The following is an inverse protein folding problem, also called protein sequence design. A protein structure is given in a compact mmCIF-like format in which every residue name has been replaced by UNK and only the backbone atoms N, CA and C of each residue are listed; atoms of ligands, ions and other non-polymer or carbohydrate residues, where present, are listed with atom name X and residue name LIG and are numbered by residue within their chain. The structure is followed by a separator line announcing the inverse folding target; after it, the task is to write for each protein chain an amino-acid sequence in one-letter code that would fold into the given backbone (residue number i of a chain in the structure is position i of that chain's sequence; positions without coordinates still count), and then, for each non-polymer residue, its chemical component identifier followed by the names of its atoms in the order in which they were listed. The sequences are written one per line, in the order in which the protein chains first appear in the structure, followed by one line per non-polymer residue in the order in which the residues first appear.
data_IF_064923970720
#
_entry.id   IF_064923970720
#
_cell.length_a   1.000
_cell.length_b   1.000
_cell.length_c   1.000
_cell.angle_alpha   90.00
_cell.angle_beta   90.00
_cell.angle_gamma   90.00
#
_symmetry.space_group_name_H-M   'P 1'
#
loop_
_entity.id
_entity.type
_entity.pdbx_description
1 polymer ?
#
# COMPACT_ATOMS: atom_id res chain seq x y z
N UNK A 1 -22.78 1.01 -6.35
CA UNK A 1 -22.48 2.61 -5.40
C UNK A 1 -20.94 1.79 -5.44
N UNK A 2 -20.13 2.77 -5.29
CA UNK A 2 -19.24 2.49 -4.61
C UNK A 2 -18.44 3.51 -3.19
N UNK A 3 -18.67 2.79 -2.48
CA UNK A 3 -18.19 3.73 -0.84
C UNK A 3 -16.44 3.88 -0.89
N UNK A 4 -16.26 4.88 -0.56
CA UNK A 4 -14.92 5.71 -0.28
C UNK A 4 -14.35 6.53 1.14
N UNK A 5 -14.04 5.21 1.77
CA UNK A 5 -13.04 5.37 3.24
C UNK A 5 -11.42 6.15 3.14
N UNK A 6 -11.46 7.79 3.36
CA UNK A 6 -10.34 8.41 3.19
C UNK A 6 -9.52 8.88 4.98
N UNK A 7 -10.34 8.43 5.79
CA UNK A 7 -10.09 8.45 7.07
C UNK A 7 -9.44 8.02 7.74
N UNK A 8 -10.27 6.24 8.14
CA UNK A 8 -9.35 5.64 8.53
C UNK A 8 -7.85 4.84 8.50
N UNK A 9 -7.65 4.84 7.05
CA UNK A 9 -6.71 4.30 6.95
C UNK A 9 -5.53 5.69 6.54
N UNK A 10 -5.82 6.81 6.69
CA UNK A 10 -4.90 7.47 6.31
C UNK A 10 -3.45 7.46 6.49
N UNK A 11 -2.63 7.88 5.31
CA UNK A 11 -2.57 8.37 3.70
C UNK A 11 -3.34 7.50 2.59
N UNK A 12 -3.76 5.99 3.14
CA UNK A 12 -4.05 5.16 2.30
C UNK A 12 -5.68 5.51 1.88
N UNK A 13 -5.95 5.15 0.79
CA UNK A 13 -7.90 5.00 1.02
C UNK A 13 -8.33 4.24 0.76
N UNK A 14 -9.24 3.84 1.18
CA UNK A 14 -9.95 2.34 0.70
C UNK A 14 -11.18 2.15 0.05
N UNK A 15 -11.50 2.19 -1.15
CA UNK A 15 -13.03 2.09 -2.22
C UNK A 15 -13.41 1.07 -2.09
N UNK A 16 -14.82 0.66 -1.65
CA UNK A 16 -15.43 -0.95 -1.46
C UNK A 16 -16.50 -0.56 -2.63
N UNK A 17 -15.68 -1.06 -3.80
CA UNK A 17 -16.04 -1.32 -5.22
C UNK A 17 -17.39 -2.67 -5.28
N UNK A 18 -17.77 -3.67 -4.25
CA UNK A 18 -18.12 -4.89 -4.61
C UNK A 18 -19.75 -4.60 -5.24
N UNK A 19 -20.27 -3.31 -4.77
CA UNK A 19 -21.21 -3.38 -5.39
C UNK A 19 -21.78 -2.19 -6.66
N UNK A 20 -20.45 -1.89 -7.39
CA UNK A 20 -20.45 -1.73 -8.74
C UNK A 20 -20.02 -3.02 -9.92
N UNK A 21 -19.88 -2.62 -11.02
CA UNK A 21 -19.63 -3.67 -12.29
C UNK A 21 -18.35 -4.30 -12.03
N UNK A 22 -17.06 -3.89 -11.32
CA UNK A 22 -15.77 -3.99 -10.88
C UNK A 22 -15.77 -5.00 -9.90
N UNK A 23 -16.45 -5.08 -8.43
CA UNK A 23 -17.26 -6.07 -7.84
C UNK A 23 -15.68 -6.28 -6.76
N UNK A 24 -15.27 -5.03 -6.65
CA UNK A 24 -13.57 -5.38 -5.94
C UNK A 24 -13.51 -3.98 -4.45
N UNK A 25 -12.43 -4.47 -4.11
CA UNK A 25 -12.14 -3.08 -2.92
C UNK A 25 -10.56 -2.92 -3.31
N UNK A 26 -10.37 -1.68 -2.94
CA UNK A 26 -9.58 -1.08 -4.01
C UNK A 26 -8.76 -0.51 -2.66
N UNK A 27 -7.29 -0.62 -2.41
CA UNK A 27 -6.45 0.08 -1.23
C UNK A 27 -5.13 1.04 -2.34
N UNK A 28 -5.73 2.66 -1.90
CA UNK A 28 -4.61 3.48 -3.28
C UNK A 28 -4.09 4.23 -2.20
N UNK A 29 -2.64 4.73 -2.81
CA UNK A 29 -2.26 5.88 -2.36
C UNK A 29 -1.48 6.84 -3.27
N UNK A 30 -1.63 8.16 -3.49
CA UNK A 30 -1.19 8.99 -4.29
C UNK A 30 -1.16 10.24 -3.68
N UNK A 31 -1.14 10.52 -2.52
CA UNK A 31 -0.77 11.46 -1.45
C UNK A 31 0.52 12.03 -1.61
N UNK A 32 1.03 12.26 -2.45
CA UNK A 32 2.49 13.01 -2.51
C UNK A 32 3.06 14.24 -1.52
N UNK A 33 1.72 15.20 -1.74
CA UNK A 33 1.92 16.01 -0.62
C UNK A 33 2.29 15.50 0.46
N UNK A 34 1.70 14.39 0.99
CA UNK A 34 1.29 14.12 2.23
C UNK A 34 2.56 13.69 2.81
N UNK A 35 3.38 13.00 1.62
CA UNK A 35 4.63 12.40 1.79
C UNK A 35 5.95 13.38 2.03
N UNK A 36 5.59 14.43 1.51
CA UNK A 36 6.35 15.70 1.39
C UNK A 36 6.72 16.41 2.67
N UNK A 37 5.49 16.07 2.93
CA UNK A 37 4.99 17.12 3.97
C UNK A 37 5.56 16.47 5.10
N UNK A 38 5.47 14.64 5.96
CA UNK A 38 5.95 13.93 6.64
C UNK A 38 7.56 13.53 6.66
N UNK A 39 7.92 13.50 5.44
CA UNK A 39 9.45 13.47 5.44
C UNK A 39 10.16 14.40 4.88
N UNK A 40 10.03 15.43 3.67
CA UNK A 40 11.06 16.15 3.05
C UNK A 40 11.24 15.66 2.01
N UNK A 41 11.15 14.62 1.71
CA UNK A 41 11.32 13.31 0.73
C UNK A 41 10.59 12.38 0.03
N UNK A 42 10.99 12.59 -1.34
CA UNK A 42 10.20 11.01 -1.84
C UNK A 42 11.22 9.56 -1.92
N UNK A 43 12.44 10.04 -1.76
CA UNK A 43 13.34 9.06 -1.51
C UNK A 43 14.22 8.76 0.03
N UNK A 44 14.27 7.06 0.29
CA UNK A 44 14.60 6.91 1.86
C UNK A 44 15.00 6.08 1.71
N UNK A 45 16.94 5.53 1.70
CA UNK A 45 17.52 4.77 1.83
C UNK A 45 18.17 4.16 0.62
N UNK A 46 17.94 5.56 -0.62
CA UNK A 46 17.95 5.14 -2.41
C UNK A 46 16.84 4.35 -2.82
N UNK A 47 15.88 4.26 -1.47
CA UNK A 47 14.72 3.61 -2.47
C UNK A 47 13.29 4.54 -2.83
N UNK A 48 12.84 4.64 -4.12
CA UNK A 48 11.87 5.73 -4.56
C UNK A 48 10.74 5.12 -3.68
N UNK A 49 9.85 6.32 -3.27
CA UNK A 49 8.68 6.04 -2.43
C UNK A 49 8.08 6.48 -3.99
N UNK A 50 7.88 5.68 -5.07
CA UNK A 50 7.03 6.31 -6.28
C UNK A 50 6.01 5.22 -5.85
N UNK A 51 4.80 4.76 -6.86
CA UNK A 51 3.58 3.59 -6.55
C UNK A 51 4.11 2.36 -6.33
N UNK A 52 5.17 1.95 -7.70
CA UNK A 52 5.69 0.77 -7.64
C UNK A 52 6.44 0.40 -5.92
N UNK A 53 7.52 2.17 -5.50
CA UNK A 53 7.60 1.44 -4.26
C UNK A 53 6.44 1.71 -3.46
N UNK A 54 6.05 2.09 -3.12
CA UNK A 54 4.76 1.97 -2.21
C UNK A 54 4.12 0.46 -2.02
N UNK A 55 4.16 0.23 -3.34
CA UNK A 55 3.32 -0.63 -3.32
C UNK A 55 3.95 -2.39 -2.75
N UNK A 56 5.58 -2.00 -3.21
CA UNK A 56 6.34 -3.64 -2.67
C UNK A 56 6.65 -3.06 -1.32
N UNK A 57 6.71 -1.44 -0.62
CA UNK A 57 6.71 -1.78 0.86
C UNK A 57 5.17 -2.10 1.67
N UNK A 58 4.29 -2.01 0.94
CA UNK A 58 2.99 -2.64 1.72
C UNK A 58 3.15 -3.72 1.58
N UNK A 59 3.63 -4.93 0.28
CA UNK A 59 3.95 -6.22 0.35
C UNK A 59 4.72 -6.56 1.22
N UNK A 60 5.75 -5.77 1.85
CA UNK A 60 6.64 -5.94 2.53
C UNK A 60 6.34 -6.07 3.90
N UNK A 61 5.54 -4.83 4.06
CA UNK A 61 4.15 -5.36 5.21
C UNK A 61 3.97 -6.32 5.89
N UNK A 62 2.80 -6.64 4.74
CA UNK A 62 2.20 -8.29 4.97
C UNK A 62 3.19 -9.43 4.78
N UNK A 63 4.24 -9.26 4.50
CA UNK A 63 5.24 -10.77 4.72
C UNK A 63 5.76 -9.78 6.30
N UNK A 64 6.33 -8.82 6.94
CA UNK A 64 6.71 -8.79 8.18
C UNK A 64 5.19 -8.79 9.36
N UNK A 65 4.17 -9.03 8.39
CA UNK A 65 2.97 -9.53 9.53
C UNK A 65 2.71 -11.09 9.41
N UNK A 66 3.74 -12.14 8.46
CA UNK A 66 3.51 -13.53 8.60
C UNK A 66 2.45 -13.96 7.49
N UNK A 67 1.63 -12.91 6.65
CA UNK A 67 1.08 -12.88 5.83
C UNK A 67 1.75 -13.09 4.35
N UNK A 68 0.71 -13.90 3.47
CA UNK A 68 1.07 -14.43 1.86
C UNK A 68 1.72 -12.93 1.43
N UNK A 69 2.26 -12.87 0.33
CA UNK A 69 2.78 -11.62 0.22
C UNK A 69 1.34 -11.34 -1.35
N UNK A 70 1.43 -12.43 -1.85
CA UNK A 70 0.08 -12.42 -3.23
C UNK A 70 -0.84 -13.40 -2.58
N UNK A 71 -1.75 -12.71 -2.00
CA UNK A 71 -2.75 -13.82 -1.69
C UNK A 71 -3.60 -13.82 -2.53
N UNK A 72 -4.23 -15.19 -3.05
CA UNK A 72 -5.22 -15.01 -4.01
C UNK A 72 -6.55 -14.39 -4.50
N UNK A 73 -6.57 -13.45 -3.93
CA UNK A 73 -7.70 -12.50 -3.93
C UNK A 73 -6.87 -11.38 -4.38
N UNK A 74 -5.69 -10.96 -4.20
CA UNK A 74 -4.95 -9.87 -4.34
C UNK A 74 -4.48 -9.66 -5.79
N UNK A 75 -5.05 -8.61 -6.55
CA UNK A 75 -4.36 -7.62 -7.91
C UNK A 75 -3.28 -6.56 -7.81
N UNK A 76 -2.40 -6.96 -8.58
CA UNK A 76 -1.30 -5.41 -8.42
C UNK A 76 -1.41 -5.26 -9.86
N UNK A 77 -1.78 -3.16 -9.77
CA UNK A 77 -1.96 -2.15 -10.44
C UNK A 77 -1.57 -1.21 -10.63
N UNK A 78 -0.25 -1.19 -9.62
CA UNK A 78 0.31 0.13 -9.37
C UNK A 78 0.74 1.07 -10.51
N UNK A 79 1.15 2.00 -10.97
CA UNK A 79 1.11 2.81 -12.19
C UNK A 79 1.99 3.89 -11.75
N UNK A 80 3.31 4.36 -12.19
CA UNK A 80 3.38 5.81 -12.07
C UNK A 80 3.82 5.63 -10.82
N UNK A 81 3.49 7.32 -10.48
CA UNK A 81 3.06 7.56 -9.31
C UNK A 81 1.88 7.33 -8.57
N UNK A 82 1.24 6.03 -8.58
CA UNK A 82 0.16 5.38 -7.91
C UNK A 82 0.17 4.36 -7.65
N UNK A 83 0.19 4.02 -6.11
CA UNK A 83 0.02 2.57 -5.80
C UNK A 83 -0.82 2.45 -6.16
N UNK A 84 -1.32 1.04 -6.30
CA UNK A 84 -2.87 0.13 -6.28
C UNK A 84 -3.07 -1.15 -6.35
N UNK A 85 -3.80 -1.15 -5.40
CA UNK A 85 -3.95 -2.79 -4.82
C UNK A 85 -5.12 -2.76 -4.91
N UNK A 86 -5.85 -3.86 -5.41
CA UNK A 86 -7.11 -4.57 -5.92
C UNK A 86 -7.68 -5.79 -5.40
N UNK A 87 -8.43 -6.00 -4.48
CA UNK A 87 -8.71 -7.20 -3.63
C UNK A 87 -10.02 -7.57 -3.70
N UNK A 88 -10.50 -8.91 -4.02
CA UNK A 88 -12.03 -9.54 -3.62
C UNK A 88 -12.34 -9.09 -2.71
N UNK A 89 -11.93 -9.33 -1.39
CA UNK A 89 -12.25 -9.62 -0.24
C UNK A 89 -12.30 -8.22 0.50
N UNK A 90 -13.11 -7.40 1.22
CA UNK A 90 -13.00 -6.33 2.35
C UNK A 90 -11.90 -6.80 3.53
N UNK A 91 -12.26 -7.96 4.30
CA UNK A 91 -11.15 -7.86 4.91
C UNK A 91 -9.77 -8.03 4.93
N UNK A 92 -9.52 -8.50 3.63
CA UNK A 92 -8.05 -8.62 3.25
C UNK A 92 -7.65 -7.19 3.20
N UNK A 93 -8.52 -6.53 2.23
CA UNK A 93 -8.42 -4.82 2.02
C UNK A 93 -7.99 -3.95 3.01
N UNK A 94 -8.84 -4.19 4.08
CA UNK A 94 -8.59 -3.55 5.30
C UNK A 94 -7.31 -3.78 5.95
N UNK A 95 -7.07 -5.35 6.52
CA UNK A 95 -5.79 -5.43 6.55
C UNK A 95 -4.69 -5.41 6.50
N UNK A 96 -4.52 -4.85 4.71
CA UNK A 96 -3.41 -4.31 3.93
C UNK A 96 -3.54 -2.93 3.97
N UNK A 97 -4.42 -2.47 3.97
CA UNK A 97 -4.59 -0.86 4.44
C UNK A 97 -4.66 -0.35 5.73
N UNK A 98 -4.89 -1.26 6.94
CA UNK A 98 -4.05 -1.09 7.73
C UNK A 98 -2.41 -1.03 8.36
N UNK A 99 -1.80 -2.66 7.63
CA UNK A 99 -0.35 -2.20 7.73
C UNK A 99 0.59 -1.38 6.77
N UNK A 100 -0.34 -1.01 5.97
CA UNK A 100 0.44 -0.05 5.15
C UNK A 100 0.33 1.47 5.70
N UNK A 101 -0.62 1.59 6.67
CA UNK A 101 -1.10 2.86 7.12
C UNK A 101 -0.05 3.07 8.62
N UNK A 102 0.22 1.81 9.58
CA UNK A 102 1.24 1.33 10.12
C UNK A 102 2.69 1.87 9.88
N UNK A 103 2.67 1.34 8.64
CA UNK A 103 4.31 1.16 8.40
C UNK A 103 4.32 2.90 7.86
N UNK A 104 3.50 3.14 6.57
CA UNK A 104 3.78 4.68 6.59
C UNK A 104 4.08 5.41 7.21
N UNK A 105 3.15 5.60 8.22
CA UNK A 105 3.67 6.90 9.10
C UNK A 105 4.85 6.54 10.12
N UNK A 106 6.07 5.78 10.02
CA UNK A 106 7.16 5.75 10.82
C UNK A 106 7.71 5.51 10.03
N UNK A 107 9.03 6.50 9.75
CA UNK A 107 10.28 6.31 9.28
C UNK A 107 10.91 5.14 9.42
N UNK A 108 11.25 4.85 10.82
CA UNK A 108 12.01 3.43 11.08
C UNK A 108 11.27 2.48 10.18
N UNK A 109 10.26 2.80 10.60
CA UNK A 109 8.59 1.23 9.62
C UNK A 109 9.08 0.84 8.22
N UNK A 110 9.39 2.12 7.75
CA UNK A 110 9.53 2.46 6.22
C UNK A 110 10.73 1.69 6.37
N UNK A 111 11.97 2.17 6.86
CA UNK A 111 13.21 1.66 6.42
C UNK A 111 13.72 -0.39 6.83
N UNK A 112 12.50 -0.45 7.94
CA UNK A 112 12.64 -1.90 8.06
C UNK A 112 11.87 -2.51 6.80
N UNK A 113 10.75 -2.31 6.26
CA UNK A 113 10.11 -2.63 4.99
C UNK A 113 10.87 -2.69 3.90
N UNK A 114 11.52 -1.50 3.84
CA UNK A 114 12.51 -1.27 2.40
C UNK A 114 13.63 -2.52 2.19
N UNK A 115 13.98 -3.01 3.33
CA UNK A 115 15.19 -4.43 3.83
C UNK A 115 14.11 -5.57 3.74
N UNK A 116 13.19 -5.63 4.05
CA UNK A 116 12.12 -6.79 3.29
C UNK A 116 11.88 -7.12 2.54
N UNK A 117 11.79 -5.57 1.78
CA UNK A 117 11.59 -5.68 0.30
C UNK A 117 12.33 -5.94 -0.85
N UNK A 118 13.93 -5.31 -0.17
CA UNK A 118 14.83 -6.03 -1.14
C UNK A 118 14.97 -7.84 -0.82
N UNK A 119 15.00 -8.11 0.28
CA UNK A 119 15.37 -9.56 0.53
C UNK A 119 14.31 -10.66 -0.02
N UNK A 120 13.37 -9.88 -0.43
CA UNK A 120 12.04 -10.65 -1.20
C UNK A 120 11.93 -10.39 -2.61
N UNK A 121 12.68 -9.83 -2.98
CA UNK A 121 13.05 -9.30 -4.74
C UNK A 121 11.34 -8.48 -4.29
N UNK A 122 10.80 -7.39 -4.06
CA UNK A 122 9.47 -6.88 -4.04
C UNK A 122 9.66 -5.55 -5.37
N UNK A 123 10.69 -5.34 -5.54
CA UNK A 123 11.14 -3.81 -5.92
C UNK A 123 11.00 -4.38 -7.59
N UNK A 124 11.01 -5.04 -7.74
CA UNK A 124 10.81 -5.51 -9.91
C UNK A 124 9.22 -5.16 -10.09
#
# INVERSE_FOLDING_TARGET
MSNTDKTTFHPFIVIDGRDSEWSDVRVSFDNWGWLQEAYKTDIINDYHMNGYGIQALVLAARVAAGLDVYPADLDLNSEGDTCYLIFKNYASAVETAGLAKEMITSRKAIEKMINIAREHNLED
#
